data_IF_707433984677
#
_entry.id   IF_707433984677
#
_cell.length_a   1.000
_cell.length_b   1.000
_cell.length_c   1.000
_cell.angle_alpha   90.00
_cell.angle_beta   90.00
_cell.angle_gamma   90.00
#
_symmetry.space_group_name_H-M   'P 1'
#
loop_
_entity.id
_entity.type
_entity.pdbx_description
1 polymer ?
#
# COMPACT_ATOMS: atom_id res chain seq x y z
N UNK A 1 -23.20 20.93 1.16
CA UNK A 1 -21.57 20.98 0.62
C UNK A 1 -20.86 19.87 1.34
N UNK A 2 -20.75 19.10 1.48
CA UNK A 2 -19.77 18.02 1.67
C UNK A 2 -18.47 18.59 1.43
N UNK A 3 -18.01 18.94 2.61
CA UNK A 3 -16.10 19.38 2.26
C UNK A 3 -15.83 17.52 2.12
N UNK A 4 -15.44 17.37 1.13
CA UNK A 4 -14.11 16.06 0.93
C UNK A 4 -12.77 16.56 1.71
N UNK A 5 -12.86 15.76 2.63
CA UNK A 5 -11.28 16.13 3.63
C UNK A 5 -11.22 14.62 3.44
N UNK A 6 -9.89 15.42 2.55
CA UNK A 6 -8.99 14.14 1.69
C UNK A 6 -7.95 14.10 2.50
N UNK A 7 -7.68 13.18 3.50
CA UNK A 7 -6.25 13.25 3.98
C UNK A 7 -5.36 12.60 3.73
N UNK A 8 -4.03 13.02 3.67
CA UNK A 8 -2.94 12.33 2.94
C UNK A 8 -1.86 12.19 3.76
N UNK A 9 -0.93 11.23 3.98
CA UNK A 9 0.75 11.57 4.87
C UNK A 9 1.21 10.24 3.77
N UNK A 10 2.83 10.99 4.08
CA UNK A 10 3.70 10.22 3.69
C UNK A 10 4.94 10.09 4.47
N UNK A 11 5.77 9.46 4.83
CA UNK A 11 6.38 8.89 5.80
C UNK A 11 8.11 8.16 4.87
N UNK A 12 8.63 8.81 5.29
CA UNK A 12 10.35 8.26 4.93
C UNK A 12 10.82 7.66 6.34
N UNK A 13 10.61 5.92 6.25
CA UNK A 13 11.38 5.28 7.15
C UNK A 13 12.85 4.56 7.17
N UNK A 14 13.20 4.36 8.40
CA UNK A 14 14.34 3.27 8.39
C UNK A 14 13.85 2.08 7.58
N UNK A 15 14.92 1.61 7.11
CA UNK A 15 14.37 -0.30 6.30
C UNK A 15 14.88 -0.89 7.17
N UNK A 16 14.17 -0.93 8.39
CA UNK A 16 13.90 -1.32 9.13
C UNK A 16 12.40 -2.56 10.08
N UNK A 17 12.71 -3.86 10.42
CA UNK A 17 11.52 -4.14 10.87
C UNK A 17 10.42 -3.33 12.02
N UNK A 18 11.26 -2.53 12.73
CA UNK A 18 10.80 -1.58 13.61
C UNK A 18 9.99 -0.61 13.09
N UNK A 19 10.01 -0.05 11.65
CA UNK A 19 9.05 0.93 10.54
C UNK A 19 7.97 0.32 10.47
N UNK A 20 7.45 -1.13 10.28
CA UNK A 20 6.79 -1.58 10.40
C UNK A 20 5.21 -1.06 11.60
N UNK A 21 5.77 -1.20 12.75
CA UNK A 21 4.80 -0.71 13.77
C UNK A 21 4.77 0.84 14.16
N UNK A 22 5.70 1.53 13.32
CA UNK A 22 5.75 3.40 13.41
C UNK A 22 5.01 3.60 12.42
N UNK A 23 4.92 2.62 11.10
CA UNK A 23 3.86 3.18 10.17
C UNK A 23 2.63 2.89 10.42
N UNK A 24 1.96 1.50 10.99
CA UNK A 24 1.04 1.23 11.33
C UNK A 24 0.22 2.36 12.58
N UNK A 25 1.22 2.40 13.48
CA UNK A 25 0.75 3.52 14.45
C UNK A 25 -0.28 4.73 13.98
N UNK A 26 0.45 5.27 12.77
CA UNK A 26 0.58 6.58 12.77
C UNK A 26 -0.77 6.62 11.28
N UNK A 27 -1.07 5.41 11.06
CA UNK A 27 -1.84 5.05 9.81
C UNK A 27 -3.39 4.81 10.87
N UNK A 28 -2.96 4.37 12.01
CA UNK A 28 -4.04 3.77 12.61
C UNK A 28 -4.80 5.33 13.25
N UNK A 29 -3.83 6.19 13.90
CA UNK A 29 -4.35 7.58 14.15
C UNK A 29 -5.22 8.68 13.25
N UNK A 30 -4.51 8.67 11.92
CA UNK A 30 -5.21 9.31 10.90
C UNK A 30 -6.20 8.75 10.85
N UNK A 31 -6.26 7.11 10.65
CA UNK A 31 -7.94 6.75 10.07
C UNK A 31 -9.14 7.01 11.70
N UNK A 32 -8.50 6.81 12.84
CA UNK A 32 -9.09 7.08 13.94
C UNK A 32 -9.86 8.89 14.10
N UNK A 33 -9.19 9.51 13.58
CA UNK A 33 -9.16 10.84 13.25
C UNK A 33 -10.30 11.18 12.38
N UNK A 34 -9.86 10.94 11.11
CA UNK A 34 -11.04 10.59 10.12
C UNK A 34 -12.25 9.76 10.15
N UNK A 35 -12.50 8.89 11.51
CA UNK A 35 -13.75 8.13 11.67
C UNK A 35 -13.81 7.28 11.29
N UNK A 36 -13.17 6.42 10.09
CA UNK A 36 -13.09 5.07 9.63
C UNK A 36 -13.43 4.27 10.92
N UNK A 37 -14.05 3.28 10.34
CA UNK A 37 -14.42 2.12 11.42
C UNK A 37 -13.55 1.16 11.67
N UNK A 38 -13.55 0.77 12.48
CA UNK A 38 -12.18 -0.13 13.93
C UNK A 38 -12.17 -0.75 12.55
N UNK A 39 -12.74 -1.81 12.42
CA UNK A 39 -12.44 -3.12 11.67
C UNK A 39 -12.33 -2.88 10.46
N UNK A 40 -12.75 -1.83 9.50
CA UNK A 40 -11.93 -1.42 8.55
C UNK A 40 -10.52 -1.05 8.47
N UNK A 41 -10.26 0.22 9.77
CA UNK A 41 -8.96 0.55 10.42
C UNK A 41 -7.67 -0.36 10.79
N UNK A 42 -8.55 -1.68 11.08
CA UNK A 42 -7.24 -3.27 11.72
C UNK A 42 -7.08 -3.58 9.98
N UNK A 43 -8.20 -3.85 9.24
CA UNK A 43 -7.54 -4.55 7.99
C UNK A 43 -6.62 -3.54 7.24
N UNK A 44 -6.51 -2.28 7.26
CA UNK A 44 -5.76 -1.27 6.19
C UNK A 44 -4.19 -1.41 7.35
N UNK A 45 -4.38 -1.52 8.84
CA UNK A 45 -3.43 -1.68 9.64
C UNK A 45 -2.27 -2.88 8.94
N UNK A 46 -3.23 -4.11 8.85
CA UNK A 46 -2.56 -5.45 8.58
C UNK A 46 -2.51 -5.16 7.13
N UNK A 47 -2.40 -5.30 5.84
CA UNK A 47 -2.44 -4.69 5.08
C UNK A 47 -1.16 -3.71 4.31
N UNK A 48 -1.03 -2.70 5.36
CA UNK A 48 0.18 -2.05 5.15
C UNK A 48 1.16 -2.68 5.88
N UNK A 49 1.51 -3.72 6.77
CA UNK A 49 2.24 -4.28 7.62
C UNK A 49 2.91 -5.33 6.34
N UNK A 50 1.88 -5.88 5.83
CA UNK A 50 1.93 -6.98 4.97
C UNK A 50 2.71 -6.23 3.78
N UNK A 51 2.52 -5.00 3.45
CA UNK A 51 3.46 -4.57 2.35
C UNK A 51 4.41 -4.02 2.78
N UNK A 52 4.82 -3.16 3.88
CA UNK A 52 5.98 -3.27 4.37
C UNK A 52 6.84 -4.56 4.37
N UNK A 53 6.28 -5.21 5.10
CA UNK A 53 7.31 -6.55 5.69
C UNK A 53 7.89 -7.44 4.30
N UNK A 54 6.54 -7.21 2.91
CA UNK A 54 7.07 -7.84 1.88
C UNK A 54 8.37 -6.60 1.19
N UNK A 55 8.57 -5.76 1.15
CA UNK A 55 9.73 -4.66 0.79
C UNK A 55 10.85 -4.82 1.59
N UNK A 56 10.86 -5.20 2.80
CA UNK A 56 12.00 -5.45 3.70
C UNK A 56 12.72 -7.22 3.45
N UNK A 57 12.06 -7.60 3.22
CA UNK A 57 12.22 -9.73 3.02
C UNK A 57 12.71 -9.04 1.59
N UNK A 58 12.26 -8.59 0.25
CA UNK A 58 12.63 -9.23 -0.96
C UNK A 58 12.95 -8.03 -2.01
N UNK A 59 13.11 -6.72 -1.05
CA UNK A 59 13.19 -5.31 -1.79
C UNK A 59 14.78 -4.95 -1.16
N UNK A 60 15.31 -3.90 -1.84
CA UNK A 60 16.61 -3.29 -1.46
C UNK A 60 16.00 -2.12 -0.81
N UNK A 61 16.39 -1.20 0.28
CA UNK A 61 16.13 -0.02 0.13
C UNK A 61 15.91 1.29 -0.51
N UNK A 62 15.55 2.33 -0.66
CA UNK A 62 15.48 3.69 -1.48
C UNK A 62 16.50 4.23 -1.28
N UNK A 63 17.65 5.17 -1.46
CA UNK A 63 18.45 5.99 -1.08
C UNK A 63 18.37 6.51 0.01
N UNK A 64 19.30 6.44 0.96
CA UNK A 64 19.29 7.03 2.35
C UNK A 64 18.61 5.71 3.46
N UNK A 65 18.90 4.94 2.81
CA UNK A 65 18.10 3.01 3.32
C UNK A 65 17.24 3.56 4.12
N UNK A 66 16.08 4.04 3.32
CA UNK A 66 14.85 4.52 3.56
C UNK A 66 13.92 3.46 2.94
N UNK A 67 12.63 3.23 3.75
CA UNK A 67 11.22 2.60 2.37
C UNK A 67 10.32 3.83 2.76
N UNK A 68 9.27 3.97 1.78
CA UNK A 68 8.58 5.17 1.04
C UNK A 68 7.32 4.60 1.50
N UNK A 69 6.66 4.78 2.71
CA UNK A 69 4.88 4.65 2.86
C UNK A 69 4.07 5.65 3.22
N UNK A 70 3.16 5.68 1.73
CA UNK A 70 2.00 6.49 1.84
C UNK A 70 0.28 6.03 2.10
N UNK A 71 -0.57 6.90 2.11
CA UNK A 71 -1.77 6.95 2.39
C UNK A 71 -2.74 7.59 1.95
N UNK A 72 -3.71 7.58 1.02
CA UNK A 72 -4.46 8.83 0.88
C UNK A 72 -5.99 7.98 1.26
N UNK A 73 -6.86 8.88 1.79
CA UNK A 73 -8.09 8.86 2.83
C UNK A 73 -8.89 9.51 2.06
N UNK A 74 -10.03 9.14 0.96
CA UNK A 74 -11.26 9.98 0.54
C UNK A 74 -12.49 9.22 1.34
N UNK A 75 -13.61 10.10 0.93
CA UNK A 75 -14.69 9.69 1.46
C UNK A 75 -15.08 8.25 0.90
N UNK A 76 -14.93 7.11 -0.06
CA UNK A 76 -15.48 5.54 0.10
C UNK A 76 -14.09 4.72 -0.12
N UNK A 77 -12.49 5.08 0.20
CA UNK A 77 -11.54 4.19 -0.12
C UNK A 77 -10.09 4.75 0.64
N UNK A 78 -9.44 4.05 1.29
CA UNK A 78 -8.51 4.54 1.41
C UNK A 78 -7.00 3.26 0.54
N UNK A 79 -6.75 4.58 -0.24
CA UNK A 79 -5.08 4.07 -0.92
C UNK A 79 -4.19 4.00 -0.20
N UNK A 80 -3.15 2.56 -0.15
CA UNK A 80 -1.75 2.66 0.91
C UNK A 80 -1.04 2.40 -0.43
N UNK A 81 0.30 2.76 -0.18
CA UNK A 81 1.36 2.55 -0.71
C UNK A 81 2.19 2.84 -0.49
N UNK A 82 3.48 1.69 -0.68
CA UNK A 82 4.63 1.36 0.27
C UNK A 82 6.04 1.28 -1.13
N UNK A 83 7.26 2.04 -0.95
CA UNK A 83 7.96 2.15 -1.77
C UNK A 83 9.21 1.70 -1.77
N UNK A 84 10.20 0.98 -2.40
CA UNK A 84 11.56 0.62 -1.81
C UNK A 84 12.04 0.58 -3.65
N UNK A 85 13.55 0.27 -3.38
CA UNK A 85 14.62 0.20 -4.53
C UNK A 85 14.58 -0.56 -5.45
N UNK A 86 13.53 -1.75 -5.03
CA UNK A 86 13.33 -2.68 -6.25
C UNK A 86 13.95 -4.22 -5.51
N UNK A 87 13.85 -5.01 -6.37
CA UNK A 87 14.58 -6.78 -6.30
C UNK A 87 14.12 -7.33 -7.81
N UNK A 88 14.95 -8.41 -7.35
CA UNK A 88 15.08 -9.41 -8.27
C UNK A 88 13.80 -9.84 -8.74
N UNK A 89 13.20 -9.65 -8.24
CA UNK A 89 11.32 -10.35 -8.47
C UNK A 89 10.31 -9.30 -8.08
N UNK A 90 9.79 -9.46 -9.09
CA UNK A 90 8.50 -9.25 -8.61
C UNK A 90 7.58 -9.24 -7.74
N UNK A 91 6.68 -8.56 -6.81
CA UNK A 91 5.69 -9.54 -6.07
C UNK A 91 4.67 -9.61 -6.85
N UNK A 92 4.13 -10.78 -6.24
CA UNK A 92 3.23 -12.09 -7.09
C UNK A 92 2.46 -12.18 -5.72
N UNK A 93 1.33 -12.39 -6.21
CA UNK A 93 0.61 -14.06 -5.23
C UNK A 93 0.66 -15.16 -5.95
N UNK A 94 1.67 -15.91 -4.42
CA UNK A 94 1.87 -17.69 -5.06
C UNK A 94 0.47 -18.05 -4.68
N UNK A 95 0.16 -19.04 -5.65
CA UNK A 95 -0.88 -19.72 -5.45
C UNK A 95 -1.40 -20.62 -4.31
N UNK A 96 -1.85 -21.18 -3.77
CA UNK A 96 -2.44 -22.68 -2.89
C UNK A 96 -1.68 -23.68 -3.76
N UNK A 97 -0.70 -23.66 -2.83
CA UNK A 97 -0.28 -25.19 -3.37
C UNK A 97 1.70 -25.48 -3.44
N UNK A 98 2.43 -24.20 -3.45
CA UNK A 98 3.84 -23.58 -3.52
C UNK A 98 4.54 -23.30 -1.73
N UNK A 99 5.03 -23.98 -1.92
CA UNK A 99 5.74 -24.03 -0.37
C UNK A 99 6.28 -22.95 -0.53
N UNK A 100 6.39 -21.31 -0.09
CA UNK A 100 7.11 -20.45 0.04
C UNK A 100 6.58 -19.92 1.09
N UNK A 101 8.49 -19.83 1.85
CA UNK A 101 8.10 -19.36 3.13
C UNK A 101 8.37 -17.50 2.58
N UNK A 102 7.41 -17.34 2.74
CA UNK A 102 7.02 -15.65 2.17
C UNK A 102 5.91 -15.04 1.68
N UNK A 103 5.00 -16.37 0.90
CA UNK A 103 3.81 -15.94 0.27
C UNK A 103 2.18 -15.43 0.73
N UNK A 104 2.58 -15.43 1.97
CA UNK A 104 1.26 -15.45 2.96
C UNK A 104 0.91 -14.00 2.82
N UNK A 105 1.40 -12.76 2.78
CA UNK A 105 1.12 -11.55 2.91
C UNK A 105 0.45 -10.69 1.65
N UNK A 106 1.06 -11.13 0.79
CA UNK A 106 0.38 -10.75 -0.84
C UNK A 106 -1.00 -11.23 -0.57
N UNK A 107 -1.28 -12.59 -0.13
CA UNK A 107 -2.24 -13.31 -0.20
C UNK A 107 -3.30 -12.55 0.71
N UNK A 108 -3.05 -12.03 1.80
CA UNK A 108 -3.27 -11.23 2.63
C UNK A 108 -4.68 -10.01 2.04
N UNK A 109 -3.22 -9.12 1.29
CA UNK A 109 -3.25 -8.12 0.67
C UNK A 109 -4.93 -8.57 -0.35
N UNK A 110 -4.72 -9.81 -1.44
CA UNK A 110 -5.27 -9.58 -2.22
C UNK A 110 -6.87 -10.10 -2.00
N UNK A 111 -6.81 -10.47 -0.30
CA UNK A 111 -8.74 -11.06 0.19
C UNK A 111 -9.23 -9.63 0.46
N UNK A 112 -8.21 -8.56 1.17
CA UNK A 112 -8.42 -7.44 2.06
C UNK A 112 -8.87 -6.30 1.48
N UNK A 113 -7.48 -6.21 -0.02
CA UNK A 113 -8.22 -5.03 -0.95
C UNK A 113 -9.01 -5.16 -1.89
N UNK A 114 -9.70 -4.04 -2.61
CA UNK A 114 -10.44 -4.17 -3.59
C UNK A 114 -9.79 -4.23 -4.67
N UNK A 115 -8.75 -4.06 -4.84
CA UNK A 115 -7.52 -3.72 -5.79
C UNK A 115 -5.69 -3.50 -5.12
N UNK A 116 -5.27 -3.94 -5.83
CA UNK A 116 -4.24 -3.94 -5.83
C UNK A 116 -3.12 -4.14 -6.50
N UNK A 117 -1.87 -3.67 -6.75
CA UNK A 117 -0.73 -3.38 -8.15
C UNK A 117 0.50 -3.22 -7.36
N UNK A 118 1.46 -3.31 -8.31
CA UNK A 118 2.38 -2.76 -8.88
C UNK A 118 3.21 -1.78 -9.83
N UNK A 119 3.69 -0.78 -9.42
CA UNK A 119 4.50 -0.14 -10.32
C UNK A 119 5.42 0.56 -10.32
N UNK A 120 6.38 1.44 -11.45
CA UNK A 120 7.82 1.90 -11.07
C UNK A 120 7.63 3.25 -11.89
N UNK A 121 8.29 4.12 -11.26
CA UNK A 121 8.21 5.33 -11.62
C UNK A 121 8.83 5.78 -13.13
N UNK A 122 8.42 6.23 -14.45
CA UNK A 122 8.93 6.20 -15.74
C UNK A 122 10.18 6.61 -15.27
N UNK A 123 10.56 7.60 -14.42
CA UNK A 123 12.03 7.96 -14.48
C UNK A 123 13.03 6.96 -13.59
N UNK A 124 13.03 6.43 -12.55
CA UNK A 124 13.34 5.36 -11.70
C UNK A 124 13.15 3.99 -11.73
N UNK A 125 13.65 3.25 -13.08
CA UNK A 125 13.04 1.65 -12.92
C UNK A 125 13.87 0.78 -12.30
N UNK A 126 14.29 1.30 -11.05
CA UNK A 126 14.79 0.44 -10.17
C UNK A 126 13.99 0.90 -9.18
N UNK A 127 13.18 1.80 -8.76
CA UNK A 127 11.95 1.95 -7.44
C UNK A 127 10.92 1.23 -8.05
N UNK A 128 10.14 1.01 -6.67
CA UNK A 128 9.22 -0.22 -7.20
C UNK A 128 7.95 -0.09 -6.01
N UNK A 129 6.86 0.51 -6.70
CA UNK A 129 5.98 0.41 -5.59
C UNK A 129 5.00 -0.03 -5.46
N UNK A 130 4.73 -0.81 -4.15
CA UNK A 130 3.45 -1.78 -4.42
C UNK A 130 2.03 -1.07 -3.73
N UNK A 131 0.88 -0.59 -3.98
CA UNK A 131 -0.07 -0.42 -3.38
C UNK A 131 -1.15 -1.24 -3.86
N UNK A 132 -2.08 -0.66 -2.43
CA UNK A 132 -3.36 -1.67 -2.55
C UNK A 132 -4.27 -0.30 -1.93
N UNK A 133 -6.18 -0.83 -2.59
CA UNK A 133 -6.64 0.61 -2.46
C UNK A 133 -8.28 -0.40 -1.28
N UNK A 134 -8.53 0.01 -0.48
CA UNK A 134 -9.67 -0.37 0.25
C UNK A 134 -10.50 0.44 -0.04
N UNK A 135 -12.03 -0.93 0.49
CA UNK A 135 -12.89 0.43 0.63
C UNK A 135 -13.35 0.47 2.34
N UNK A 136 -13.77 1.94 2.41
CA UNK A 136 -14.26 2.33 4.05
C UNK A 136 -16.00 1.61 4.14
N UNK A 137 -16.58 1.37 3.38
CA UNK A 137 -18.00 1.12 3.66
C UNK A 137 -17.75 -0.63 3.32
N UNK A 138 -18.27 -0.97 4.60
CA UNK A 138 -17.90 -2.52 4.54
C UNK A 138 -19.49 -3.35 3.09
N UNK A 139 -20.45 -2.60 2.83
CA UNK A 139 -21.07 -2.59 1.90
C UNK A 139 -20.69 -2.84 0.32
N UNK A 140 -19.84 -2.28 -0.16
CA UNK A 140 -18.81 -2.69 -1.37
C UNK A 140 -18.57 -3.54 -1.79
N UNK A 141 -18.25 -4.70 -1.32
CA UNK A 141 -17.11 -5.48 -1.33
C UNK A 141 -18.02 -6.74 -1.88
N UNK A 142 -19.68 -6.84 -2.55
CA UNK A 142 -20.30 -7.96 -3.19
C UNK A 142 -20.16 -7.59 -4.59
N UNK A 143 -19.84 -6.48 -5.20
CA UNK A 143 -20.51 -5.65 -6.51
C UNK A 143 -19.24 -5.74 -7.49
N UNK A 144 -17.83 -6.35 -7.62
CA UNK A 144 -16.76 -6.62 -7.74
C UNK A 144 -15.95 -7.77 -8.00
N UNK A 145 -16.56 -8.66 -7.83
CA UNK A 145 -16.26 -10.24 -8.57
C UNK A 145 -15.90 -10.48 -9.96
N UNK A 146 -15.68 -9.28 -10.81
CA UNK A 146 -15.22 -9.34 -12.28
C UNK A 146 -14.20 -8.37 -12.46
N UNK A 147 -13.56 -7.79 -11.32
CA UNK A 147 -12.40 -7.12 -11.76
C UNK A 147 -10.93 -7.84 -12.21
N UNK A 148 -10.95 -8.61 -13.11
CA UNK A 148 -9.57 -8.98 -13.47
C UNK A 148 -8.81 -8.30 -13.15
N UNK A 149 -7.66 -8.77 -12.45
CA UNK A 149 -6.00 -8.46 -12.37
C UNK A 149 -5.70 -7.79 -13.41
N UNK A 150 -5.67 -6.42 -14.15
CA UNK A 150 -5.26 -5.83 -15.14
C UNK A 150 -3.56 -5.39 -14.61
N UNK A 151 -2.83 -5.55 -14.96
CA UNK A 151 -1.13 -5.92 -14.78
C UNK A 151 -0.94 -4.07 -15.41
N UNK A 152 -1.58 -3.42 -15.65
CA UNK A 152 -1.70 -1.87 -16.00
C UNK A 152 -2.45 -0.91 -15.51
N UNK A 153 -2.68 -1.19 -14.43
CA UNK A 153 -3.23 0.13 -13.62
C UNK A 153 -2.23 0.88 -12.56
N UNK A 154 -2.55 2.31 -13.13
CA UNK A 154 -1.55 2.62 -11.92
C UNK A 154 -2.45 3.47 -11.04
N UNK A 155 -2.28 3.50 -9.49
CA UNK A 155 -2.81 4.12 -8.58
C UNK A 155 -3.77 5.44 -8.94
N UNK A 156 -4.54 5.43 -8.44
CA UNK A 156 -5.44 6.62 -8.90
C UNK A 156 -4.45 8.17 -8.69
N UNK A 157 -3.88 8.65 -7.31
CA UNK A 157 -3.16 9.10 -6.89
C UNK A 157 -1.67 9.60 -6.60
N UNK A 158 -0.86 8.67 -7.04
CA UNK A 158 0.36 8.42 -7.36
C UNK A 158 1.11 9.23 -8.73
N UNK A 159 0.42 10.20 -8.76
CA UNK A 159 1.30 11.43 -9.46
C UNK A 159 2.23 11.15 -8.57
N UNK A 160 3.57 11.09 -8.98
CA UNK A 160 4.77 11.84 -7.77
C UNK A 160 5.46 13.06 -9.09
N UNK A 161 4.39 14.09 -8.55
CA UNK A 161 5.28 15.29 -8.65
C UNK A 161 6.60 15.47 -8.14
N UNK A 162 7.39 15.31 -9.46
CA UNK A 162 8.97 15.53 -8.50
C UNK A 162 8.46 17.65 -8.52
N UNK A 163 9.09 17.73 -7.53
CA UNK A 163 8.93 19.06 -7.16
C UNK A 163 10.99 18.79 -7.35
N UNK A 164 10.94 19.54 -8.81
CA UNK A 164 12.35 20.07 -8.72
C UNK A 164 11.72 21.88 -8.28
N UNK A 165 12.44 22.38 -7.31
CA UNK A 165 12.57 23.80 -7.96
C UNK A 165 13.77 23.87 -6.48
N UNK A 166 14.47 24.31 -7.38
CA UNK A 166 15.72 25.19 -7.04
C UNK A 166 16.72 24.81 -5.97
#
# INVERSE_FOLDING_TARGET
>A
MRMEVSTSSMLMLPYTASSVGVARRRLMGDLSEAGVYEATACDAGLVLSELISNALRHATPLPGSVVRVAWWLDDDCLEIAVSDGGGPTVPVVNEPGHSAIGGRGLGIVDRLALRWGVCSPPDNASETTVWAELALSPDKSEDNADAGSSADHRPRRLVITSSRDA
#
